data_IF_064821363671
#
_entry.id   IF_064821363671
#
_cell.length_a   1.000
_cell.length_b   1.000
_cell.length_c   1.000
_cell.angle_alpha   90.00
_cell.angle_beta   90.00
_cell.angle_gamma   90.00
#
_symmetry.space_group_name_H-M   'P 1'
#
loop_
_entity.id
_entity.type
_entity.pdbx_description
1 polymer ?
#
# COMPACT_ATOMS: atom_id res chain seq x y z
N UNK A 1 -13.11 -28.53 -32.83
CA UNK A 1 -12.64 -27.36 -32.60
C UNK A 1 -13.62 -27.22 -31.37
N UNK A 2 -13.01 -27.24 -30.22
CA UNK A 2 -13.62 -27.29 -28.94
C UNK A 2 -13.29 -25.59 -28.55
N UNK A 3 -14.45 -24.87 -28.62
CA UNK A 3 -14.35 -23.57 -27.61
C UNK A 3 -14.28 -24.01 -26.33
N UNK A 4 -13.69 -23.06 -25.53
CA UNK A 4 -13.06 -22.88 -24.46
C UNK A 4 -13.95 -21.99 -23.75
N UNK A 5 -15.21 -23.06 -23.39
CA UNK A 5 -15.89 -21.71 -22.27
C UNK A 5 -14.75 -20.94 -21.25
N UNK A 6 -15.05 -19.50 -21.56
CA UNK A 6 -13.57 -19.09 -20.48
C UNK A 6 -14.97 -18.89 -19.24
N UNK A 7 -14.34 -19.45 -17.78
CA UNK A 7 -15.10 -19.41 -16.52
C UNK A 7 -14.75 -18.18 -16.08
N UNK A 8 -16.15 -17.48 -16.28
CA UNK A 8 -16.11 -15.70 -15.63
C UNK A 8 -16.34 -15.90 -13.74
N UNK A 9 -14.83 -15.42 -13.58
CA UNK A 9 -14.70 -15.47 -12.40
C UNK A 9 -15.81 -14.33 -11.48
N UNK A 10 -15.96 -15.04 -10.67
CA UNK A 10 -17.20 -13.87 -9.76
C UNK A 10 -17.04 -13.08 -8.99
N UNK A 11 -16.33 -11.87 -9.20
CA UNK A 11 -15.87 -10.68 -8.39
C UNK A 11 -16.10 -9.46 -9.84
N UNK A 12 -16.02 -8.25 -9.07
CA UNK A 12 -15.96 -7.51 -10.23
C UNK A 12 -14.35 -7.04 -10.82
N UNK A 13 -14.62 -6.31 -12.16
CA UNK A 13 -13.77 -6.79 -13.04
C UNK A 13 -12.64 -6.23 -12.76
N UNK A 14 -11.11 -7.35 -11.50
CA UNK A 14 -10.37 -6.50 -11.29
C UNK A 14 -9.32 -7.45 -12.45
N UNK A 15 -9.32 -6.95 -13.25
CA UNK A 15 -8.10 -7.24 -14.54
C UNK A 15 -6.97 -7.94 -13.77
N UNK A 16 -6.53 -9.34 -14.46
CA UNK A 16 -5.72 -10.13 -14.27
C UNK A 16 -4.54 -9.78 -13.13
N UNK A 17 -4.13 -8.06 -13.56
CA UNK A 17 -2.83 -7.55 -13.19
C UNK A 17 -3.26 -7.48 -11.98
N UNK A 18 -4.18 -6.79 -11.26
CA UNK A 18 -4.80 -6.40 -10.03
C UNK A 18 -4.65 -7.39 -9.23
N UNK A 19 -5.37 -8.64 -9.54
CA UNK A 19 -5.08 -10.23 -8.55
C UNK A 19 -3.94 -10.67 -8.39
N UNK A 20 -2.85 -10.51 -9.51
CA UNK A 20 -1.32 -11.31 -9.41
C UNK A 20 -1.10 -10.04 -8.29
N UNK A 21 -1.24 -8.25 -8.40
CA UNK A 21 -0.62 -7.58 -7.36
C UNK A 21 -1.26 -7.67 -5.88
N UNK A 22 -2.18 -8.43 -5.76
CA UNK A 22 -3.15 -8.60 -4.37
C UNK A 22 -2.78 -9.67 -3.83
N UNK A 23 -2.28 -10.53 -4.94
CA UNK A 23 -2.12 -11.91 -4.13
C UNK A 23 -0.43 -11.64 -4.26
N UNK A 24 0.23 -11.20 -4.65
CA UNK A 24 1.64 -10.73 -4.22
C UNK A 24 1.98 -9.77 -3.15
N UNK A 25 0.90 -8.80 -2.68
CA UNK A 25 0.96 -7.65 -1.59
C UNK A 25 0.17 -8.72 -0.63
N UNK A 26 -0.44 -9.33 -0.45
CA UNK A 26 -0.75 -10.77 1.00
C UNK A 26 0.51 -11.90 0.98
N UNK A 27 0.79 -12.21 0.06
CA UNK A 27 1.91 -13.00 0.36
C UNK A 27 2.66 -12.32 1.29
N UNK A 28 3.44 -11.46 0.66
CA UNK A 28 4.42 -10.43 0.82
C UNK A 28 4.46 -9.85 2.53
N UNK A 29 3.12 -9.36 2.52
CA UNK A 29 2.77 -9.17 4.08
C UNK A 29 2.75 -10.33 5.27
N UNK A 30 2.26 -11.20 4.82
CA UNK A 30 2.05 -12.66 5.74
C UNK A 30 3.82 -13.03 5.63
N UNK A 31 4.89 -13.15 4.84
CA UNK A 31 5.89 -13.18 5.20
C UNK A 31 6.95 -12.40 5.97
N UNK A 32 6.39 -11.16 6.61
CA UNK A 32 7.20 -10.76 7.38
C UNK A 32 6.97 -11.10 9.53
N UNK A 33 5.93 -12.13 8.78
CA UNK A 33 5.57 -12.57 10.17
C UNK A 33 6.46 -13.42 10.47
N UNK A 34 6.87 -14.51 9.29
CA UNK A 34 7.92 -15.12 9.50
C UNK A 34 9.53 -14.71 9.93
N UNK A 35 9.80 -13.83 9.33
CA UNK A 35 11.08 -12.73 9.25
C UNK A 35 10.98 -12.65 11.19
N UNK A 36 10.27 -12.05 11.92
CA UNK A 36 9.77 -12.09 12.70
C UNK A 36 10.08 -12.83 13.85
N UNK A 37 9.39 -13.75 13.66
CA UNK A 37 10.09 -14.94 14.39
C UNK A 37 10.91 -15.23 14.11
N UNK A 38 11.92 -15.43 13.11
CA UNK A 38 13.13 -16.08 13.27
C UNK A 38 14.03 -14.93 13.50
N UNK A 39 13.99 -13.76 13.87
CA UNK A 39 14.64 -12.54 13.91
C UNK A 39 15.65 -12.32 13.00
N UNK A 40 15.31 -12.77 12.02
CA UNK A 40 16.45 -12.06 10.91
C UNK A 40 15.62 -10.75 10.19
N UNK A 41 16.10 -9.86 10.04
CA UNK A 41 15.70 -8.70 9.02
C UNK A 41 15.84 -8.79 7.47
N UNK A 42 14.69 -8.63 6.95
CA UNK A 42 13.96 -8.47 5.44
C UNK A 42 14.80 -7.68 4.24
N UNK A 43 15.35 -8.53 3.88
CA UNK A 43 15.80 -7.55 2.33
C UNK A 43 14.93 -7.46 1.39
N UNK A 44 14.58 -5.78 1.54
CA UNK A 44 13.43 -5.34 0.36
C UNK A 44 14.21 -5.41 -0.80
N UNK A 45 13.25 -5.68 -2.04
CA UNK A 45 13.11 -5.46 -3.15
C UNK A 45 12.44 -4.86 -4.15
N UNK A 46 12.93 -4.28 -5.41
CA UNK A 46 11.85 -2.99 -6.18
C UNK A 46 10.42 -3.80 -6.39
N UNK A 47 10.38 -5.10 -6.34
CA UNK A 47 9.12 -5.53 -6.53
C UNK A 47 7.87 -4.59 -5.51
N UNK A 48 8.45 -4.23 -4.55
CA UNK A 48 7.19 -3.64 -3.12
C UNK A 48 6.82 -2.11 -3.89
N UNK A 49 7.30 -1.75 -4.92
CA UNK A 49 7.23 -0.69 -5.61
C UNK A 49 5.29 -0.92 -6.10
N UNK A 50 4.81 -2.21 -6.26
CA UNK A 50 4.05 -2.71 -6.82
C UNK A 50 2.34 -2.76 -5.89
N UNK A 51 2.93 -2.67 -4.33
CA UNK A 51 2.36 -2.90 -3.47
C UNK A 51 1.78 -1.47 -3.17
N UNK A 52 3.33 -0.61 -2.86
CA UNK A 52 3.41 1.07 -2.91
C UNK A 52 2.25 1.50 -3.61
N UNK A 53 2.03 1.16 -5.43
CA UNK A 53 1.13 1.62 -6.33
C UNK A 53 -0.30 1.22 -5.90
N UNK A 54 -0.47 -0.18 -5.27
CA UNK A 54 -1.75 0.13 -5.03
C UNK A 54 -2.09 0.67 -4.00
N UNK A 55 -1.42 1.04 -3.02
CA UNK A 55 -1.85 1.72 -1.46
C UNK A 55 -2.66 2.79 -1.74
N UNK A 56 -1.40 3.49 -2.78
CA UNK A 56 -1.52 5.08 -2.65
C UNK A 56 -2.84 5.18 -3.59
N UNK A 57 -2.85 3.91 -4.87
CA UNK A 57 -4.35 4.35 -5.88
C UNK A 57 -5.86 4.22 -4.89
N UNK A 58 -5.58 3.06 -3.71
CA UNK A 58 -6.75 2.21 -3.32
C UNK A 58 -7.10 3.77 -2.11
N UNK A 59 -6.51 4.61 -1.52
CA UNK A 59 -6.38 6.02 -0.65
C UNK A 59 -7.56 6.74 -0.90
N UNK A 60 -7.73 7.12 -2.35
CA UNK A 60 -9.23 8.03 -2.62
C UNK A 60 -9.91 7.00 -2.83
N UNK A 61 -9.96 6.03 -2.74
CA UNK A 61 -11.33 4.96 -3.54
C UNK A 61 -11.93 4.65 -1.99
N UNK A 62 -10.91 4.79 -0.93
CA UNK A 62 -11.88 4.73 0.43
C UNK A 62 -12.89 5.24 1.08
N UNK A 63 -12.75 6.48 0.75
CA UNK A 63 -13.76 8.27 0.95
C UNK A 63 -14.86 7.60 0.53
N UNK A 64 -14.38 6.97 -0.98
CA UNK A 64 -15.63 6.64 -1.61
C UNK A 64 -16.76 5.90 -1.39
N UNK A 65 -16.06 4.32 -1.10
CA UNK A 65 -16.18 3.33 -0.60
C UNK A 65 -17.20 3.55 0.88
N UNK A 66 -16.57 4.91 1.59
CA UNK A 66 -17.18 5.14 3.21
C UNK A 66 -18.44 5.85 2.80
N UNK A 67 -18.41 6.94 1.51
CA UNK A 67 -19.43 7.77 1.68
C UNK A 67 -19.03 8.79 2.21
N UNK A 68 -17.91 8.99 2.47
CA UNK A 68 -17.43 10.34 2.66
C UNK A 68 -16.42 11.29 1.92
N UNK A 69 -16.11 12.54 2.35
CA UNK A 69 -16.05 13.76 1.40
C UNK A 69 -14.55 13.19 1.10
N UNK A 70 -13.98 12.61 -0.56
CA UNK A 70 -12.86 12.24 -0.38
C UNK A 70 -11.98 13.85 -0.61
N UNK A 71 -10.86 14.23 0.42
CA UNK A 71 -10.38 15.44 0.71
C UNK A 71 -9.99 15.42 -0.63
N UNK A 72 -9.98 17.29 -0.80
CA UNK A 72 -9.62 18.29 -2.69
C UNK A 72 -8.14 17.82 -2.47
N UNK A 73 -7.10 17.23 -1.74
CA UNK A 73 -6.21 17.28 -1.95
C UNK A 73 -5.47 15.58 -1.22
N UNK A 74 -5.16 15.31 -2.06
CA UNK A 74 -4.51 14.08 -1.90
C UNK A 74 -3.34 14.01 -1.40
N UNK A 75 -2.65 13.47 -0.05
CA UNK A 75 -1.43 13.95 0.29
C UNK A 75 -0.56 13.41 -0.66
N UNK A 76 0.97 14.09 -1.22
CA UNK A 76 2.16 13.83 -2.32
C UNK A 76 2.84 12.49 -1.25
N UNK A 77 2.93 11.54 -2.05
CA UNK A 77 3.60 10.17 -1.06
C UNK A 77 4.95 10.56 -2.14
N UNK A 78 6.49 10.46 -0.97
CA UNK A 78 7.74 10.58 -1.46
C UNK A 78 8.10 9.51 -0.67
N UNK A 79 8.35 8.21 -1.83
CA UNK A 79 8.95 6.95 -0.76
C UNK A 79 9.96 6.68 -1.38
N UNK A 80 11.07 6.44 -0.73
CA UNK A 80 13.05 6.12 -1.05
C UNK A 80 12.80 4.26 -1.30
N UNK A 81 13.54 3.81 -2.67
CA UNK A 81 13.38 2.74 -3.35
C UNK A 81 14.39 2.04 -2.19
N UNK A 82 13.80 0.64 -2.52
CA UNK A 82 15.34 -0.16 -1.20
C UNK A 82 16.63 -0.22 -2.29
N UNK A 83 16.37 0.18 -3.84
CA UNK A 83 18.17 0.00 -3.95
C UNK A 83 18.72 1.20 -4.30
N UNK A 84 17.98 2.50 -3.26
CA UNK A 84 18.68 4.06 -3.47
C UNK A 84 17.58 4.69 -3.89
N UNK A 85 18.28 5.74 -3.88
CA UNK A 85 17.16 6.98 -4.39
C UNK A 85 16.73 7.13 -5.42
N UNK A 86 15.49 7.26 -6.01
CA UNK A 86 14.91 7.85 -6.44
C UNK A 86 13.81 8.64 -5.54
N UNK A 87 13.94 9.28 -4.76
CA UNK A 87 12.91 10.75 -4.58
C UNK A 87 12.79 11.64 -5.47
N UNK A 88 11.52 11.61 -6.21
CA UNK A 88 10.62 13.21 -6.78
C UNK A 88 11.21 14.11 -5.59
N UNK A 89 12.16 14.72 -5.93
CA UNK A 89 12.34 15.85 -5.09
C UNK A 89 10.43 17.00 -5.42
N UNK A 90 10.24 17.31 -3.68
CA UNK A 90 8.77 17.73 -3.36
C UNK A 90 9.01 19.20 -4.01
N UNK A 91 8.08 19.27 -4.75
CA UNK A 91 7.65 20.71 -4.83
C UNK A 91 6.71 20.78 -3.69
N UNK A 92 7.13 22.17 -3.24
CA UNK A 92 6.04 22.54 -1.81
C UNK A 92 4.81 22.25 -1.67
N UNK A 93 4.61 21.26 -0.98
CA UNK A 93 2.95 20.61 -0.45
C UNK A 93 3.05 20.10 0.73
N UNK A 94 1.44 21.37 1.36
CA UNK A 94 1.24 21.41 2.79
C UNK A 94 0.95 19.94 2.85
N UNK A 95 0.52 18.77 2.53
CA UNK A 95 0.37 16.90 2.76
C UNK A 95 1.55 16.61 2.22
N UNK A 96 1.82 15.53 3.37
CA UNK A 96 2.87 14.33 2.29
C UNK A 96 3.01 13.30 3.51
N UNK A 97 3.28 12.18 2.49
CA UNK A 97 3.67 11.26 3.64
C UNK A 97 5.55 10.81 2.95
N UNK A 98 6.42 10.86 3.46
CA UNK A 98 7.87 10.80 2.66
C UNK A 98 8.47 9.99 3.97
N UNK A 99 9.07 8.39 3.17
CA UNK A 99 9.97 7.80 3.79
C UNK A 99 10.90 6.38 3.06
N UNK A 100 10.93 5.21 3.37
CA UNK A 100 10.97 4.04 2.94
C UNK A 100 9.97 3.58 2.40
N UNK A 101 10.11 3.01 1.24
CA UNK A 101 8.73 2.47 0.39
C UNK A 101 8.77 1.18 1.15
N UNK A 102 9.56 0.54 2.30
CA UNK A 102 9.06 -1.04 2.94
C UNK A 102 8.27 -0.67 3.96
N UNK A 103 8.52 0.67 4.60
CA UNK A 103 7.99 0.93 5.79
C UNK A 103 6.58 1.59 5.06
N UNK A 104 6.16 2.13 4.47
CA UNK A 104 4.93 2.50 3.69
C UNK A 104 3.95 1.32 3.61
N UNK A 105 5.18 0.23 2.56
CA UNK A 105 4.38 -1.17 2.38
C UNK A 105 3.36 -1.85 3.99
N UNK A 106 4.58 -1.67 4.88
CA UNK A 106 4.08 -2.42 6.26
C UNK A 106 2.84 -2.12 6.49
N UNK A 107 2.97 -0.53 6.76
CA UNK A 107 1.85 -0.09 7.19
C UNK A 107 0.40 0.06 6.66
N UNK A 108 0.59 0.51 5.04
CA UNK A 108 -0.68 0.05 4.04
C UNK A 108 -0.68 -1.91 4.20
N UNK A 109 0.06 -2.39 4.42
CA UNK A 109 -0.83 -4.06 4.81
C UNK A 109 -1.24 -4.27 6.50
N UNK A 110 -0.96 -3.42 7.11
CA UNK A 110 -1.44 -3.59 8.66
C UNK A 110 -0.36 -4.10 9.51
N UNK A 111 1.15 -4.47 8.63
CA UNK A 111 2.05 -5.33 9.60
C UNK A 111 2.67 -4.69 10.48
N UNK A 112 3.07 -2.98 10.34
CA UNK A 112 3.38 -2.35 11.36
C UNK A 112 2.82 -1.23 11.55
N UNK A 113 2.28 -0.68 12.88
CA UNK A 113 1.73 0.41 13.12
C UNK A 113 3.15 2.18 12.29
N UNK A 114 2.60 3.13 12.27
CA UNK A 114 2.82 4.05 11.93
C UNK A 114 3.90 4.77 12.69
N UNK A 115 3.54 4.90 13.61
CA UNK A 115 4.96 4.82 15.19
C UNK A 115 5.62 4.23 15.06
N UNK A 116 5.85 2.59 14.36
CA UNK A 116 7.00 1.99 14.49
C UNK A 116 7.78 1.81 13.07
N UNK A 117 7.87 3.09 12.27
CA UNK A 117 8.61 3.01 11.30
C UNK A 117 9.32 4.31 11.23
N UNK A 118 9.88 4.60 10.07
CA UNK A 118 10.31 6.40 10.14
C UNK A 118 9.82 7.42 8.90
N UNK A 119 8.36 7.20 8.83
CA UNK A 119 7.72 7.55 8.01
C UNK A 119 7.29 9.04 8.74
N UNK A 120 7.88 10.35 7.63
CA UNK A 120 7.68 11.40 7.90
C UNK A 120 5.96 12.16 7.14
N UNK A 121 5.10 12.22 7.97
CA UNK A 121 3.78 12.16 7.86
C UNK A 121 3.27 13.98 8.40
N UNK A 122 3.05 14.37 7.31
CA UNK A 122 2.64 15.77 7.26
C UNK A 122 0.82 16.29 6.68
N UNK A 123 0.39 17.28 7.41
CA UNK A 123 -1.23 17.56 6.84
C UNK A 123 -2.51 16.58 7.94
N UNK A 124 -3.48 17.59 7.98
CA UNK A 124 -4.77 17.18 8.95
C UNK A 124 -5.22 16.24 7.94
N UNK A 125 -5.41 15.85 6.64
CA UNK A 125 -5.67 14.88 6.01
C UNK A 125 -4.98 13.15 6.32
N UNK A 126 -3.55 13.53 6.85
CA UNK A 126 -2.94 12.75 7.24
C UNK A 126 -3.01 11.96 8.79
N UNK A 127 -3.58 12.80 9.99
CA UNK A 127 -3.78 12.50 10.96
C UNK A 127 -4.46 10.73 11.42
N UNK A 128 -4.44 10.30 10.20
CA UNK A 128 -4.53 8.54 10.40
C UNK A 128 -4.21 7.53 9.64
N UNK A 129 -2.66 7.26 9.36
CA UNK A 129 -2.57 6.54 8.67
C UNK A 129 -2.55 5.29 9.41
N UNK A 130 -3.16 5.48 10.86
CA UNK A 130 -3.54 3.92 11.46
C UNK A 130 -4.88 3.75 11.04
N UNK A 131 -5.90 4.94 10.39
CA UNK A 131 -7.38 4.30 10.23
C UNK A 131 -7.68 4.44 8.65
N UNK A 132 -6.44 4.54 7.80
CA UNK A 132 -6.13 4.22 6.92
C UNK A 132 -6.02 3.05 6.55
N UNK A 133 -4.94 2.42 7.40
CA UNK A 133 -4.47 0.85 7.87
C UNK A 133 -5.37 0.20 7.97
N UNK A 134 -6.27 0.34 9.17
CA UNK A 134 -7.32 -0.51 9.47
C UNK A 134 -8.39 -1.21 8.44
N UNK A 135 -8.41 -0.19 7.24
CA UNK A 135 -9.29 -0.26 5.97
C UNK A 135 -8.72 -1.67 5.43
N UNK A 136 -7.25 -2.19 5.32
CA UNK A 136 -7.20 -3.23 4.34
C UNK A 136 -7.66 -4.43 5.45
N UNK A 137 -8.57 -4.66 6.03
CA UNK A 137 -8.97 -5.90 7.10
C UNK A 137 -9.72 -6.56 5.99
N UNK A 138 -8.94 -7.04 5.11
CA UNK A 138 -9.73 -8.52 4.71
C UNK A 138 -10.51 -9.00 5.63
N UNK A 139 -11.94 -9.40 5.49
CA UNK A 139 -12.84 -9.83 6.54
C UNK A 139 -12.56 -11.24 5.46
N UNK A 140 -11.67 -12.24 6.03
CA UNK A 140 -11.71 -13.46 5.81
C UNK A 140 -13.07 -14.34 6.95
#
# INVERSE_FOLDING_TARGET
MIRQEGETWFGPDMGARMFMTARFMETWSHSQAIYDLIGEERIYKENIKNIATIGIKTFGWTYLNRKLEVPNQIPFVSLLSPSGPRGNGMSQVEEFIKGQASDFCHVVTQTRNIEDTDLEIVGENCQTLDEYSSMFRWRS
#
